data_IF_946964167609
#
_entry.id   IF_946964167609
#
_cell.length_a   1.000
_cell.length_b   1.000
_cell.length_c   1.000
_cell.angle_alpha   90.00
_cell.angle_beta   90.00
_cell.angle_gamma   90.00
#
_symmetry.space_group_name_H-M   'P 1'
#
loop_
_entity.id
_entity.type
_entity.pdbx_description
1 polymer ?
#
# COMPACT_ATOMS: atom_id res chain seq x y z
N UNK A 1 14.67 -6.45 8.06
CA UNK A 1 13.06 -6.47 7.30
C UNK A 1 12.52 -6.48 8.41
N UNK A 2 12.50 -7.98 8.53
CA UNK A 2 11.27 -8.43 9.96
C UNK A 2 11.94 -8.37 11.51
N UNK A 3 12.49 -7.59 11.81
CA UNK A 3 12.84 -7.54 12.90
C UNK A 3 12.91 -5.93 13.68
N UNK A 4 12.43 -6.33 15.32
CA UNK A 4 12.05 -5.22 15.91
C UNK A 4 12.70 -3.56 15.71
N UNK A 5 13.90 -3.40 15.07
CA UNK A 5 14.45 -2.08 14.67
C UNK A 5 14.93 -2.41 13.23
N UNK A 6 14.57 -2.77 12.14
CA UNK A 6 14.88 -2.63 10.95
C UNK A 6 15.97 -1.41 10.25
N UNK A 7 15.13 -0.51 10.74
CA UNK A 7 15.49 0.96 10.02
C UNK A 7 17.24 1.20 10.34
N UNK A 8 17.81 0.77 11.30
CA UNK A 8 19.07 1.19 12.06
C UNK A 8 19.92 0.65 10.52
N UNK A 9 19.71 -1.09 10.08
CA UNK A 9 20.36 -0.89 9.15
C UNK A 9 19.77 -0.58 7.46
N UNK A 10 18.93 -0.19 7.40
CA UNK A 10 18.27 0.07 5.92
C UNK A 10 17.56 1.23 5.87
N UNK A 11 18.67 2.38 5.99
CA UNK A 11 17.83 3.73 6.24
C UNK A 11 16.66 4.43 5.10
N UNK A 12 16.60 3.32 4.10
CA UNK A 12 15.18 4.20 2.93
C UNK A 12 14.37 3.02 2.90
N UNK A 13 14.39 1.95 3.46
CA UNK A 13 13.42 0.80 3.32
C UNK A 13 11.87 1.27 3.95
N UNK A 14 11.40 1.88 3.78
CA UNK A 14 10.18 2.58 4.86
C UNK A 14 9.24 3.05 3.25
N UNK A 15 8.14 3.36 3.44
CA UNK A 15 6.88 4.08 2.97
C UNK A 15 6.66 5.46 3.16
N UNK A 16 6.45 6.38 2.15
CA UNK A 16 5.80 7.45 2.38
C UNK A 16 4.93 7.91 2.10
N UNK A 17 3.92 8.44 2.44
CA UNK A 17 2.94 8.49 2.32
C UNK A 17 2.40 10.34 2.59
N UNK A 18 2.27 10.98 0.64
CA UNK A 18 2.32 12.44 0.47
C UNK A 18 0.36 12.48 0.64
N UNK A 19 0.18 13.62 0.91
CA UNK A 19 -1.34 13.91 0.89
C UNK A 19 -1.14 15.56 -0.09
N UNK A 20 -1.83 15.16 -0.89
CA UNK A 20 -1.92 16.69 -2.06
C UNK A 20 -3.84 16.84 -1.61
N UNK A 21 -3.96 18.84 -1.57
CA UNK A 21 -5.29 19.25 -1.55
C UNK A 21 -5.92 19.32 -2.80
N UNK A 22 -5.29 18.96 -4.15
CA UNK A 22 -5.30 19.30 -4.86
C UNK A 22 -5.64 17.93 -5.84
N UNK A 23 -5.99 17.82 -7.18
CA UNK A 23 -5.98 16.73 -8.13
C UNK A 23 -4.92 16.73 -8.96
N UNK A 24 -3.80 17.39 -8.89
CA UNK A 24 -2.68 17.87 -9.42
C UNK A 24 -1.20 17.89 -8.29
N UNK A 25 0.03 17.49 -8.79
CA UNK A 25 0.75 17.38 -8.44
C UNK A 25 1.23 18.95 -7.77
N UNK A 26 0.72 19.56 -7.13
CA UNK A 26 1.21 20.90 -6.42
C UNK A 26 2.41 21.33 -6.09
N UNK A 27 2.77 22.39 -5.82
CA UNK A 27 4.15 22.83 -4.37
C UNK A 27 3.43 22.68 -3.18
N UNK A 28 2.36 22.04 -3.03
CA UNK A 28 2.36 22.34 -1.44
C UNK A 28 1.41 20.77 -1.43
N UNK A 29 1.76 20.10 -0.17
CA UNK A 29 1.27 19.02 0.69
C UNK A 29 0.45 19.57 1.90
N UNK A 30 -0.34 18.69 1.86
CA UNK A 30 -1.32 18.41 3.57
C UNK A 30 -0.60 17.94 4.18
N UNK A 31 0.52 16.83 4.43
CA UNK A 31 0.79 15.91 4.82
C UNK A 31 1.93 15.46 4.07
N UNK A 32 3.02 15.17 4.72
CA UNK A 32 3.95 14.24 4.55
C UNK A 32 4.60 12.71 5.67
N UNK A 33 4.04 11.89 5.68
CA UNK A 33 4.07 11.09 6.95
C UNK A 33 5.64 9.67 6.11
N UNK A 34 6.65 9.77 6.92
CA UNK A 34 6.96 8.53 6.61
C UNK A 34 7.09 7.61 8.05
N UNK A 35 6.15 6.57 7.32
CA UNK A 35 6.16 5.04 8.27
C UNK A 35 7.37 3.97 8.01
N UNK A 36 7.98 4.16 8.83
CA UNK A 36 9.15 3.06 9.52
C UNK A 36 8.28 1.63 10.32
N UNK A 37 10.09 1.10 10.48
CA UNK A 37 9.73 -0.29 11.43
C UNK A 37 9.50 -1.54 10.33
N UNK A 38 9.17 -2.47 11.05
CA UNK A 38 9.00 -3.86 10.23
C UNK A 38 8.46 -3.78 8.94
N UNK A 39 8.54 -4.65 7.97
CA UNK A 39 7.59 -4.95 7.00
C UNK A 39 5.37 -5.13 7.36
N UNK A 40 5.64 -5.85 8.17
CA UNK A 40 4.41 -5.58 8.71
C UNK A 40 3.74 -4.72 9.39
N UNK A 41 4.57 -3.50 10.55
CA UNK A 41 3.76 -2.51 10.81
C UNK A 41 4.24 -1.45 9.71
N UNK A 42 4.68 -1.42 8.64
CA UNK A 42 5.03 -0.68 7.54
C UNK A 42 3.46 -0.80 6.58
N UNK A 43 2.75 -1.79 6.45
CA UNK A 43 2.05 -2.17 6.18
C UNK A 43 0.72 -1.96 7.08
N UNK A 44 0.68 -1.94 8.31
CA UNK A 44 -0.67 -1.59 8.83
C UNK A 44 -0.81 -0.47 9.06
N UNK A 45 0.52 -0.04 9.42
CA UNK A 45 0.04 1.42 9.92
C UNK A 45 -0.04 2.69 8.41
N UNK A 46 0.50 1.80 7.16
CA UNK A 46 0.07 2.93 6.33
C UNK A 46 -1.35 2.22 6.04
N UNK A 47 -1.84 1.04 5.84
CA UNK A 47 -3.67 1.17 5.56
C UNK A 47 -4.15 1.68 6.44
N UNK A 48 -3.58 1.98 8.05
CA UNK A 48 -4.54 2.69 8.85
C UNK A 48 -4.47 4.11 8.52
N UNK A 49 -3.35 4.85 8.00
CA UNK A 49 -3.05 5.97 7.88
C UNK A 49 -4.28 6.19 6.60
N UNK A 50 -4.21 5.65 5.41
CA UNK A 50 -4.94 5.72 4.71
C UNK A 50 -6.64 5.47 5.08
N UNK A 51 -6.80 4.88 5.36
CA UNK A 51 -8.10 4.89 5.89
C UNK A 51 -9.01 5.43 7.03
N UNK A 52 -7.87 6.41 7.18
CA UNK A 52 -8.09 7.64 8.39
C UNK A 52 -8.36 9.12 7.50
N UNK A 53 -8.06 9.00 6.39
CA UNK A 53 -7.57 9.87 5.46
C UNK A 53 -8.70 10.19 3.92
N UNK A 54 -8.76 9.14 3.62
CA UNK A 54 -10.08 8.63 2.95
C UNK A 54 -11.34 9.18 2.67
N UNK A 55 -11.98 9.74 1.94
CA UNK A 55 -13.64 10.08 2.44
C UNK A 55 -14.26 9.03 2.54
N UNK A 56 -15.68 9.11 3.36
CA UNK A 56 -16.28 8.11 3.23
C UNK A 56 -17.89 8.87 3.25
N UNK A 57 -18.60 7.63 2.68
CA UNK A 57 -20.50 8.01 2.45
C UNK A 57 -21.01 7.78 3.66
N UNK A 58 -21.74 8.15 4.85
CA UNK A 58 -22.72 7.82 5.88
C UNK A 58 -23.90 7.37 5.24
N UNK A 59 -24.45 6.04 4.97
CA UNK A 59 -25.48 5.85 4.42
C UNK A 59 -26.35 4.88 5.86
N UNK A 60 -27.58 5.58 6.00
CA UNK A 60 -28.75 5.21 6.73
C UNK A 60 -29.30 3.66 6.20
N UNK A 61 -29.15 2.87 7.42
CA UNK A 61 -29.80 1.25 7.16
C UNK A 61 -30.91 1.72 7.91
N UNK A 62 -32.48 1.00 6.92
CA UNK A 62 -33.40 1.40 7.35
C UNK A 62 -33.38 0.61 8.88
N UNK A 63 -34.39 1.10 9.83
CA UNK A 63 -34.96 0.36 11.10
C UNK A 63 -33.38 0.68 11.75
N UNK A 64 -32.31 1.57 11.26
CA UNK A 64 -31.23 1.64 12.51
C UNK A 64 -30.87 3.40 12.82
N UNK A 65 -30.72 3.72 14.08
CA UNK A 65 -30.38 4.82 14.41
C UNK A 65 -29.01 5.31 13.96
N UNK A 66 -27.84 4.47 13.97
CA UNK A 66 -26.82 4.39 13.34
C UNK A 66 -26.43 4.38 11.85
N UNK A 67 -25.29 5.22 11.05
CA UNK A 67 -24.96 5.50 10.10
C UNK A 67 -23.95 4.43 9.59
N UNK A 68 -23.86 3.86 8.82
CA UNK A 68 -22.79 2.65 7.75
C UNK A 68 -22.07 3.97 7.19
N UNK A 69 -20.59 3.96 7.82
CA UNK A 69 -19.64 4.49 7.21
C UNK A 69 -18.88 3.35 5.93
N UNK A 70 -18.95 4.02 5.00
CA UNK A 70 -19.04 3.35 3.56
C UNK A 70 -17.38 4.11 2.90
N UNK A 71 -16.11 3.81 3.06
CA UNK A 71 -14.91 3.91 2.51
C UNK A 71 -15.04 4.35 1.14
N UNK A 72 -14.20 4.97 0.81
CA UNK A 72 -14.43 5.53 -0.95
C UNK A 72 -13.83 4.19 -1.73
N UNK A 73 -12.71 3.50 -1.02
CA UNK A 73 -11.98 2.95 -1.26
C UNK A 73 -12.43 1.42 -0.32
N UNK A 74 -12.42 -0.09 -0.77
CA UNK A 74 -12.73 -1.39 0.52
C UNK A 74 -11.01 -1.12 1.16
N UNK A 75 -11.20 -1.44 2.20
CA UNK A 75 -10.07 -1.57 3.26
C UNK A 75 -9.23 -2.28 2.60
N UNK A 76 -9.64 -4.11 2.32
CA UNK A 76 -8.97 -4.65 1.39
C UNK A 76 -8.12 -4.43 0.19
N UNK A 77 -8.39 -4.10 -0.15
CA UNK A 77 -7.72 -3.45 -1.94
C UNK A 77 -7.08 -2.51 -1.17
N UNK A 78 -6.63 -1.14 -0.54
CA UNK A 78 -6.00 -0.80 0.03
C UNK A 78 -4.25 -2.04 0.62
N UNK A 79 -5.33 -2.68 1.94
CA UNK A 79 -4.18 -3.70 2.39
C UNK A 79 -3.47 -4.60 1.13
N UNK A 80 -3.94 -5.08 0.28
CA UNK A 80 -3.22 -5.26 -0.73
C UNK A 80 -2.44 -4.76 -1.72
N UNK A 81 -2.85 -2.93 -2.27
CA UNK A 81 -1.83 -2.66 -2.77
C UNK A 81 -0.80 -2.16 -2.08
N UNK A 82 -0.83 -2.20 -0.92
CA UNK A 82 0.28 -2.03 0.30
C UNK A 82 1.27 -3.11 -0.15
N UNK A 83 0.31 -4.05 0.41
CA UNK A 83 1.32 -5.59 0.18
C UNK A 83 2.31 -6.14 -0.59
N UNK A 84 1.64 -5.60 -1.98
CA UNK A 84 2.09 -5.60 -3.22
C UNK A 84 3.35 -5.10 -3.58
N UNK A 85 3.06 -3.56 -3.01
CA UNK A 85 4.23 -2.46 -3.07
C UNK A 85 5.68 -3.18 -2.64
N UNK A 86 5.12 -3.48 -1.10
CA UNK A 86 6.08 -3.97 -0.32
C UNK A 86 6.86 -5.29 -0.65
N UNK A 87 5.96 -6.05 -1.26
CA UNK A 87 6.58 -7.26 -1.49
C UNK A 87 7.08 -7.50 -3.13
N UNK A 88 7.19 -6.54 -3.87
CA UNK A 88 7.81 -6.17 -5.10
C UNK A 88 9.13 -5.40 -5.18
N UNK A 89 9.07 -4.56 -3.69
CA UNK A 89 10.27 -3.68 -4.07
C UNK A 89 11.43 -4.33 -4.57
N UNK A 90 12.38 -3.53 -5.11
CA UNK A 90 13.56 -3.74 -4.82
C UNK A 90 14.33 -3.90 -4.20
N UNK A 91 14.84 -4.24 -2.68
CA UNK A 91 15.12 -4.14 -1.62
C UNK A 91 17.04 -3.92 -1.80
N UNK A 92 17.41 -3.69 -3.26
CA UNK A 92 18.72 -3.38 -3.18
C UNK A 92 19.03 -1.70 -4.17
N UNK A 93 17.39 -1.23 -3.99
CA UNK A 93 17.69 0.22 -4.34
C UNK A 93 17.39 1.11 -2.89
N UNK A 94 18.90 1.31 -2.58
CA UNK A 94 19.05 2.07 -1.48
C UNK A 94 18.19 3.06 -1.17
N UNK A 95 18.59 3.92 -2.34
CA UNK A 95 18.65 5.12 -2.82
C UNK A 95 17.01 5.86 -2.81
N UNK A 96 15.83 4.80 -2.89
CA UNK A 96 14.49 5.25 -3.00
C UNK A 96 13.34 4.47 -1.68
N UNK A 97 12.12 5.07 -1.80
CA UNK A 97 11.54 4.61 -0.39
C UNK A 97 10.00 4.29 -1.59
N UNK A 98 9.15 3.47 -0.98
CA UNK A 98 7.52 3.31 -2.28
C UNK A 98 7.34 4.34 -1.45
N UNK A 99 6.68 5.01 -2.37
CA UNK A 99 5.68 6.48 -1.94
C UNK A 99 4.19 5.96 -2.54
N UNK A 100 3.14 6.29 -1.73
CA UNK A 100 1.78 6.45 -1.59
C UNK A 100 1.20 8.31 -2.00
N UNK A 101 0.95 8.11 -3.24
CA UNK A 101 0.40 9.82 -3.19
C UNK A 101 -0.86 9.52 -2.94
N UNK A 102 -1.95 10.33 -2.64
CA UNK A 102 -3.08 10.72 -1.95
C UNK A 102 -3.49 12.02 -2.58
N UNK A 103 -4.33 11.87 -3.64
CA UNK A 103 -4.89 12.82 -4.05
C UNK A 103 -6.59 12.83 -3.69
N UNK A 104 -7.41 13.96 -3.72
CA UNK A 104 -8.65 14.14 -4.21
C UNK A 104 -9.42 12.85 -4.15
N UNK A 105 -9.46 12.19 -5.35
CA UNK A 105 -9.91 11.79 -6.20
C UNK A 105 -9.25 10.01 -6.57
N UNK A 106 -8.33 10.21 -6.30
CA UNK A 106 -7.20 8.94 -6.29
C UNK A 106 -6.12 8.51 -5.78
N UNK A 107 -5.84 6.94 -5.60
CA UNK A 107 -4.28 6.94 -4.92
C UNK A 107 -3.14 6.10 -5.58
N UNK A 108 -2.17 6.94 -5.67
CA UNK A 108 -1.36 6.23 -6.90
C UNK A 108 0.00 5.52 -5.71
N UNK A 109 0.02 4.10 -6.49
CA UNK A 109 1.14 3.56 -5.38
C UNK A 109 2.36 3.42 -6.04
N UNK A 110 3.54 4.23 -5.96
CA UNK A 110 4.39 3.93 -6.58
C UNK A 110 5.89 3.33 -5.89
N UNK A 111 5.97 2.08 -6.00
CA UNK A 111 7.20 1.32 -5.81
C UNK A 111 8.31 1.78 -6.43
N UNK A 112 9.28 1.35 -6.13
CA UNK A 112 10.67 1.23 -6.96
C UNK A 112 11.08 -0.16 -7.50
N UNK A 113 10.60 -0.49 -8.56
CA UNK A 113 10.28 -1.72 -9.34
C UNK A 113 10.24 -1.64 -10.36
N UNK A 114 10.67 -2.37 -11.76
CA UNK A 114 9.99 -2.14 -13.06
C UNK A 114 9.56 -3.78 -12.48
N UNK A 115 9.07 -4.17 -13.77
CA UNK A 115 8.37 -5.33 -14.27
C UNK A 115 9.44 -6.50 -14.04
N UNK A 116 9.19 -7.57 -13.36
CA UNK A 116 10.26 -8.96 -13.25
C UNK A 116 10.10 -10.07 -14.15
N UNK A 117 10.91 -10.75 -14.50
CA UNK A 117 11.02 -11.94 -15.29
C UNK A 117 10.11 -11.67 -16.59
N UNK A 118 9.42 -12.29 -16.97
CA UNK A 118 8.17 -12.36 -18.18
C UNK A 118 7.19 -11.19 -17.92
N UNK A 119 6.59 -10.48 -16.32
CA UNK A 119 5.84 -9.96 -16.30
C UNK A 119 6.02 -8.68 -17.16
N UNK A 120 4.68 -7.90 -17.83
CA UNK A 120 4.66 -6.60 -18.37
C UNK A 120 3.17 -6.71 -17.93
N UNK A 121 3.38 -5.11 -18.91
CA UNK A 121 1.40 -4.08 -18.43
C UNK A 121 0.92 -5.32 -18.73
N UNK A 122 0.76 -5.87 -20.01
CA UNK A 122 -0.31 -6.64 -20.27
C UNK A 122 -0.95 -7.89 -19.89
N UNK A 123 -0.32 -8.33 -18.87
CA UNK A 123 -0.06 -9.92 -18.48
C UNK A 123 0.32 -9.92 -16.25
N UNK A 124 0.30 -8.56 -15.63
CA UNK A 124 0.72 -8.36 -14.78
C UNK A 124 -0.51 -9.27 -13.84
N UNK A 125 -1.79 -9.14 -14.22
CA UNK A 125 -2.65 -9.78 -13.70
C UNK A 125 -3.09 -10.96 -13.54
N UNK A 126 -1.86 -11.86 -14.45
CA UNK A 126 -2.27 -13.29 -14.97
C UNK A 126 -0.82 -14.10 -14.88
N UNK A 127 0.30 -12.85 -14.53
CA UNK A 127 1.95 -13.69 -14.47
C UNK A 127 2.24 -13.39 -13.57
N UNK A 128 2.40 -14.63 -12.57
CA UNK A 128 2.90 -14.41 -11.43
C UNK A 128 4.28 -14.20 -11.15
N UNK A 129 5.33 -13.06 -10.66
CA UNK A 129 6.85 -13.32 -10.82
C UNK A 129 7.66 -12.39 -9.83
N UNK A 130 7.44 -12.85 -8.52
CA UNK A 130 7.68 -11.85 -7.46
C UNK A 130 9.77 -12.06 -7.42
N UNK A 131 10.48 -11.18 -7.33
CA UNK A 131 11.86 -10.84 -6.96
C UNK A 131 12.18 -10.96 -5.43
N UNK A 132 11.23 -11.26 -4.54
CA UNK A 132 11.23 -11.24 -3.19
C UNK A 132 10.34 -13.06 -2.93
N UNK A 133 10.67 -13.45 -2.93
CA UNK A 133 10.18 -15.30 -3.03
C UNK A 133 9.91 -15.38 -1.59
N UNK A 134 10.97 -15.04 -0.38
CA UNK A 134 10.31 -15.24 0.74
C UNK A 134 9.66 -14.03 1.42
N UNK A 135 9.71 -12.83 1.12
CA UNK A 135 8.82 -12.24 1.62
C UNK A 135 7.63 -12.22 1.09
N UNK A 136 7.14 -12.83 -0.38
CA UNK A 136 5.45 -13.47 -0.31
C UNK A 136 5.31 -14.30 0.89
N UNK A 137 6.22 -15.02 0.43
CA UNK A 137 6.06 -16.63 1.46
C UNK A 137 5.60 -16.08 2.68
N UNK A 138 6.03 -15.03 3.60
CA UNK A 138 5.87 -14.79 4.67
C UNK A 138 4.53 -13.65 4.76
N UNK A 139 3.93 -12.71 3.83
CA UNK A 139 3.39 -11.85 3.93
C UNK A 139 1.72 -12.94 3.04
N UNK A 140 2.08 -14.07 2.52
CA UNK A 140 1.27 -14.72 2.60
C UNK A 140 0.53 -15.66 3.81
N UNK A 141 1.99 -16.49 4.20
CA UNK A 141 1.63 -17.11 5.61
C UNK A 141 0.75 -15.92 7.03
N UNK A 142 1.10 -14.74 6.83
CA UNK A 142 0.48 -13.95 7.90
C UNK A 142 -0.99 -13.77 7.59
N UNK A 143 -1.56 -13.66 6.25
CA UNK A 143 -3.10 -13.53 5.52
C UNK A 143 -2.61 -11.56 5.10
N UNK A 144 -1.82 -10.74 5.29
CA UNK A 144 -1.66 -9.73 4.55
C UNK A 144 -1.92 -9.64 3.41
N UNK A 145 -1.75 -10.99 1.91
CA UNK A 145 -2.18 -11.38 0.99
C UNK A 145 -2.67 -12.41 0.74
N UNK A 146 -3.45 -12.28 0.42
CA UNK A 146 -4.49 -13.63 0.04
C UNK A 146 -3.73 -14.22 -1.13
N UNK A 147 -3.45 -15.59 -1.23
CA UNK A 147 -3.38 -16.85 -1.91
C UNK A 147 -3.92 -16.77 -2.86
N UNK A 148 -4.59 -15.94 -3.83
CA UNK A 148 -5.71 -16.01 -5.10
C UNK A 148 -5.83 -14.77 -5.98
N UNK A 149 -5.75 -14.42 -7.37
CA UNK A 149 -5.52 -13.48 -7.75
C UNK A 149 -7.79 -13.38 -7.76
N UNK A 150 -8.30 -13.12 -6.81
CA UNK A 150 -9.66 -13.10 -6.47
C UNK A 150 -10.10 -11.79 -5.95
N UNK A 151 -9.52 -11.01 -5.15
CA UNK A 151 -9.07 -9.82 -5.39
C UNK A 151 -9.80 -8.70 -6.21
N UNK A 152 -9.76 -9.17 -7.59
CA UNK A 152 -10.24 -8.30 -8.69
C UNK A 152 -11.37 -8.21 -9.06
N UNK A 153 -12.81 -9.23 -8.41
CA UNK A 153 -13.67 -8.93 -9.05
C UNK A 153 -14.91 -8.20 -8.35
#
# INVERSE_FOLDING_TARGET
MFGKTPDDLFPRQYITIARYPQKDIGSAYLDIKDIKGNLFEQIDESEKYINTHIEALYRLKEGQVSRERVPQYPPSAIRELIANAVAHRDYRVSGSTIIIKMYKDRIEFDSPCGFCGNVNEKNILTEQYSRNPIIVKNLNKTRYIEEMGEGWN
#
